data_IF_772225768484
#
_entry.id   IF_772225768484
#
_cell.length_a   1.000
_cell.length_b   1.000
_cell.length_c   1.000
_cell.angle_alpha   90.00
_cell.angle_beta   90.00
_cell.angle_gamma   90.00
#
_symmetry.space_group_name_H-M   'P 1'
#
loop_
_entity.id
_entity.type
_entity.pdbx_description
1 polymer ?
#
# COMPACT_ATOMS: atom_id res chain seq x y z
N UNK A 1 15.12 2.37 7.79
CA UNK A 1 14.51 0.81 7.84
C UNK A 1 15.43 0.14 7.29
N UNK A 2 15.75 -1.11 7.73
CA UNK A 2 16.85 -2.11 7.02
C UNK A 2 16.39 -3.34 5.87
N UNK A 3 17.35 -3.32 4.85
CA UNK A 3 16.56 -3.28 3.43
C UNK A 3 15.96 -4.73 3.70
N UNK A 4 16.73 -5.63 4.69
CA UNK A 4 16.15 -7.24 4.67
C UNK A 4 14.87 -6.74 5.17
N UNK A 5 13.83 -6.66 6.03
CA UNK A 5 13.07 -6.47 7.16
C UNK A 5 11.66 -5.95 5.86
N UNK A 6 12.41 -4.72 5.14
CA UNK A 6 11.62 -3.97 3.97
C UNK A 6 11.08 -5.39 3.10
N UNK A 7 12.18 -6.38 2.81
CA UNK A 7 11.43 -7.31 1.41
C UNK A 7 10.67 -8.51 2.18
N UNK A 8 11.13 -8.91 3.15
CA UNK A 8 10.33 -10.02 3.71
C UNK A 8 8.89 -9.14 4.19
N UNK A 9 8.87 -8.48 4.02
CA UNK A 9 7.97 -7.71 3.98
C UNK A 9 6.79 -7.75 2.98
N UNK A 10 7.54 -7.65 1.79
CA UNK A 10 6.93 -7.36 0.61
C UNK A 10 6.57 -8.94 -0.01
N UNK A 11 7.20 -9.95 0.53
CA UNK A 11 7.00 -11.25 0.75
C UNK A 11 5.84 -11.77 1.01
N UNK A 12 5.60 -11.31 2.23
CA UNK A 12 4.60 -11.86 3.17
C UNK A 12 3.10 -11.26 2.39
N UNK A 13 3.51 -10.16 2.03
CA UNK A 13 2.30 -9.39 2.05
C UNK A 13 1.78 -9.68 0.23
N UNK A 14 3.03 -9.87 -0.58
CA UNK A 14 2.83 -10.48 -1.97
C UNK A 14 1.56 -12.06 -1.98
N UNK A 15 2.12 -12.69 -0.64
CA UNK A 15 1.50 -14.02 -0.55
C UNK A 15 -0.20 -14.04 -0.27
N UNK A 16 0.26 -12.69 0.47
CA UNK A 16 -1.78 -12.02 0.98
C UNK A 16 -2.51 -11.71 0.05
N UNK A 17 -1.55 -11.20 -0.87
CA UNK A 17 -2.59 -10.63 -2.16
C UNK A 17 -2.54 -12.20 -3.19
N UNK A 18 -2.23 -12.71 -3.30
CA UNK A 18 -2.08 -14.40 -4.21
C UNK A 18 -3.08 -14.92 -3.54
N UNK A 19 -3.30 -15.08 -2.34
CA UNK A 19 -4.33 -15.83 -1.34
C UNK A 19 -5.94 -14.83 -1.71
N UNK A 20 -5.97 -13.75 -1.99
CA UNK A 20 -6.99 -12.93 -1.69
C UNK A 20 -7.70 -13.06 -2.99
N UNK A 21 -6.61 -13.27 -4.71
CA UNK A 21 -7.06 -12.93 -5.85
C UNK A 21 -7.63 -14.85 -6.21
N UNK A 22 -7.00 -15.79 -5.57
CA UNK A 22 -7.22 -16.97 -5.68
C UNK A 22 -9.19 -17.16 -4.94
N UNK A 23 -9.15 -16.45 -4.18
CA UNK A 23 -10.47 -16.48 -3.05
C UNK A 23 -11.61 -15.37 -3.82
N UNK A 24 -11.50 -14.45 -4.77
CA UNK A 24 -12.19 -14.03 -5.76
C UNK A 24 -12.56 -15.15 -7.33
N UNK A 25 -11.29 -15.30 -7.53
CA UNK A 25 -11.69 -16.62 -8.11
C UNK A 25 -12.37 -17.67 -8.35
N UNK A 26 -12.23 -18.32 -7.18
CA UNK A 26 -13.03 -19.22 -6.33
C UNK A 26 -14.33 -19.09 -6.25
N UNK A 27 -14.78 -17.65 -5.47
CA UNK A 27 -16.01 -16.72 -5.35
C UNK A 27 -16.59 -17.06 -7.09
N UNK A 28 -15.94 -16.42 -8.12
CA UNK A 28 -16.24 -15.98 -9.41
C UNK A 28 -16.54 -17.28 -9.82
N UNK A 29 -15.72 -18.63 -10.47
CA UNK A 29 -16.53 -19.70 -10.47
C UNK A 29 -17.58 -20.35 -10.23
N UNK A 30 -17.94 -20.21 -8.46
CA UNK A 30 -18.66 -20.60 -7.87
C UNK A 30 -19.94 -19.74 -8.25
N UNK A 31 -19.91 -18.82 -8.58
CA UNK A 31 -21.30 -18.01 -9.25
C UNK A 31 -21.60 -18.45 -10.61
N UNK A 32 -20.24 -18.57 -11.66
CA UNK A 32 -20.55 -19.20 -12.91
C UNK A 32 -21.20 -20.69 -12.64
N UNK A 33 -20.61 -21.00 -12.18
CA UNK A 33 -21.26 -22.84 -12.19
C UNK A 33 -22.31 -22.65 -11.10
N UNK A 34 -22.99 -21.68 -10.70
CA UNK A 34 -24.30 -21.68 -10.01
C UNK A 34 -25.31 -21.04 -11.40
N UNK A 35 -25.32 -20.23 -11.97
CA UNK A 35 -26.20 -19.80 -12.69
C UNK A 35 -25.93 -19.75 -14.15
N UNK A 36 -24.69 -20.35 -14.39
CA UNK A 36 -24.62 -20.71 -15.84
C UNK A 36 -24.76 -22.09 -16.61
N UNK A 37 -24.55 -22.76 -15.37
CA UNK A 37 -24.60 -24.42 -15.50
C UNK A 37 -26.41 -25.18 -15.41
N UNK A 38 -26.50 -25.70 -16.10
CA UNK A 38 -27.98 -26.25 -16.40
C UNK A 38 -28.04 -27.61 -15.10
N UNK A 39 -28.95 -27.28 -14.17
CA UNK A 39 -29.45 -28.24 -13.17
C UNK A 39 -29.78 -29.98 -13.69
N UNK A 40 -29.84 -30.33 -15.01
CA UNK A 40 -29.10 -31.78 -15.74
C UNK A 40 -28.11 -32.03 -15.54
N UNK A 41 -27.41 -31.42 -15.17
CA UNK A 41 -25.76 -31.56 -15.47
C UNK A 41 -24.96 -31.93 -13.57
N UNK A 42 -25.23 -33.46 -13.51
CA UNK A 42 -25.68 -33.91 -12.28
C UNK A 42 -24.03 -33.40 -11.44
N UNK A 43 -23.11 -33.16 -12.47
CA UNK A 43 -21.86 -32.51 -11.23
C UNK A 43 -21.66 -31.60 -10.97
N UNK A 44 -22.52 -30.62 -10.84
CA UNK A 44 -23.06 -28.89 -10.66
C UNK A 44 -23.12 -29.29 -9.42
N UNK A 45 -23.28 -30.16 -8.50
CA UNK A 45 -23.80 -30.00 -7.13
C UNK A 45 -22.17 -30.32 -6.27
N UNK A 46 -21.49 -31.49 -6.87
CA UNK A 46 -19.95 -31.76 -6.58
C UNK A 46 -18.66 -30.19 -6.43
N UNK A 47 -19.44 -29.81 -7.94
CA UNK A 47 -18.20 -28.47 -8.26
C UNK A 47 -18.53 -27.64 -7.16
N UNK A 48 -19.92 -27.27 -6.94
CA UNK A 48 -20.02 -26.28 -6.30
C UNK A 48 -19.46 -26.22 -4.66
N UNK A 49 -19.78 -27.74 -4.16
CA UNK A 49 -19.49 -28.19 -2.64
C UNK A 49 -17.93 -27.94 -3.02
N UNK A 50 -17.36 -28.29 -4.04
CA UNK A 50 -15.70 -28.33 -4.24
C UNK A 50 -14.92 -26.57 -3.71
N UNK A 51 -16.06 -25.79 -4.42
CA UNK A 51 -15.66 -24.27 -4.34
C UNK A 51 -15.84 -23.69 -3.18
N UNK A 52 -17.01 -24.23 -2.75
CA UNK A 52 -17.53 -23.58 -0.71
C UNK A 52 -16.05 -24.04 -0.22
N UNK A 53 -15.51 -25.46 -0.60
CA UNK A 53 -15.06 -25.79 0.83
C UNK A 53 -13.17 -25.15 0.31
N UNK A 54 -13.03 -25.13 -1.16
CA UNK A 54 -11.67 -24.27 -1.00
C UNK A 54 -12.07 -22.74 -0.55
N UNK A 55 -13.30 -22.31 -1.27
CA UNK A 55 -13.41 -21.13 -0.07
C UNK A 55 -12.78 -21.02 1.32
N UNK A 56 -13.20 -21.47 2.05
CA UNK A 56 -13.35 -21.94 3.22
C UNK A 56 -12.27 -22.06 4.01
N UNK A 57 -11.13 -22.98 3.28
CA UNK A 57 -9.73 -22.94 3.41
C UNK A 57 -9.01 -21.72 3.24
N UNK A 58 -9.23 -21.21 2.07
CA UNK A 58 -8.48 -20.14 1.87
C UNK A 58 -8.90 -19.02 2.95
N UNK A 59 -10.40 -18.94 3.44
CA UNK A 59 -10.77 -17.68 4.80
C UNK A 59 -9.13 -18.18 5.68
N UNK A 60 -9.68 -19.44 6.26
CA UNK A 60 -9.06 -20.46 7.35
C UNK A 60 -7.44 -20.20 7.51
N UNK A 61 -7.02 -19.76 5.97
CA UNK A 61 -5.34 -19.27 5.87
C UNK A 61 -5.18 -18.16 5.96
N UNK A 62 -6.26 -17.07 5.27
CA UNK A 62 -6.20 -15.91 4.86
C UNK A 62 -6.10 -15.17 6.32
N UNK A 63 -7.05 -15.39 7.50
CA UNK A 63 -7.57 -14.41 8.60
C UNK A 63 -5.80 -14.36 8.99
N UNK A 64 -5.35 -15.64 9.65
CA UNK A 64 -3.95 -15.03 10.60
C UNK A 64 -3.31 -14.46 9.75
N UNK A 65 -2.45 -14.57 8.92
CA UNK A 65 -1.44 -14.10 7.74
C UNK A 65 -2.44 -12.52 7.99
N UNK A 66 -3.29 -12.10 7.72
CA UNK A 66 -3.96 -11.17 7.45
C UNK A 66 -3.95 -10.01 8.99
N UNK A 67 -4.19 -11.23 9.93
CA UNK A 67 -3.59 -10.73 11.50
C UNK A 67 -2.09 -10.19 11.73
N UNK A 68 -1.56 -11.00 11.34
CA UNK A 68 0.17 -11.02 11.37
C UNK A 68 0.80 -9.76 10.59
N UNK A 69 0.26 -9.41 9.39
CA UNK A 69 0.69 -8.79 8.53
C UNK A 69 -0.10 -7.22 9.00
N UNK A 70 -1.06 -6.90 9.33
CA UNK A 70 -1.71 -6.00 9.83
C UNK A 70 -1.07 -5.87 11.19
N UNK A 71 -0.91 -6.42 12.54
CA UNK A 71 -0.21 -6.20 13.67
C UNK A 71 1.66 -5.98 13.18
N UNK A 72 2.47 -6.46 12.45
CA UNK A 72 3.41 -5.94 11.72
C UNK A 72 3.31 -4.74 11.34
N UNK A 73 1.94 -4.08 10.57
CA UNK A 73 2.37 -2.79 9.86
C UNK A 73 1.98 -1.45 10.80
N UNK A 74 1.53 -2.10 12.10
CA UNK A 74 1.29 -1.44 13.24
C UNK A 74 2.39 -1.00 13.78
N UNK A 75 3.29 -1.82 13.63
CA UNK A 75 4.29 -1.76 14.75
C UNK A 75 5.25 -0.77 13.97
N UNK A 76 5.12 -1.47 12.36
CA UNK A 76 6.72 -0.71 11.82
C UNK A 76 5.94 0.17 10.48
N UNK A 77 4.74 0.51 10.60
CA UNK A 77 4.15 1.43 9.49
C UNK A 77 4.07 2.57 10.41
N UNK A 78 5.53 3.31 9.44
CA UNK A 78 5.33 4.90 9.86
C UNK A 78 4.08 5.47 10.01
N UNK A 79 3.11 5.71 11.45
CA UNK A 79 2.09 5.96 11.56
C UNK A 79 1.40 7.83 10.80
N UNK A 80 0.42 7.46 10.31
CA UNK A 80 -0.01 8.66 9.73
C UNK A 80 0.73 9.89 10.29
N UNK A 81 0.64 10.33 11.04
CA UNK A 81 1.15 11.25 11.91
C UNK A 81 2.97 11.63 11.91
N UNK A 82 3.71 10.47 11.99
CA UNK A 82 5.11 10.73 11.45
C UNK A 82 5.55 11.19 10.29
N UNK A 83 4.56 11.14 9.56
CA UNK A 83 4.23 10.98 7.75
C UNK A 83 4.21 12.76 7.72
N UNK A 84 3.08 12.57 8.31
CA UNK A 84 2.80 14.28 8.63
C UNK A 84 4.07 15.06 8.75
N UNK A 85 4.28 14.90 9.69
CA UNK A 85 5.29 15.81 10.63
C UNK A 85 6.68 16.16 9.64
N UNK A 86 6.81 14.73 9.02
CA UNK A 86 8.01 14.39 7.98
C UNK A 86 7.87 15.50 6.65
N UNK A 87 6.67 15.25 6.03
CA UNK A 87 6.40 16.19 4.93
C UNK A 87 6.40 17.88 5.51
N UNK A 88 6.03 18.42 6.76
CA UNK A 88 5.63 19.46 7.45
C UNK A 88 7.20 20.16 7.88
N UNK A 89 8.00 18.88 8.36
CA UNK A 89 9.46 19.20 8.13
C UNK A 89 10.81 19.54 6.94
N UNK A 90 10.17 19.24 6.02
CA UNK A 90 10.41 19.17 4.42
C UNK A 90 9.93 20.26 3.95
N UNK A 91 8.56 20.92 4.36
CA UNK A 91 8.47 22.08 4.06
C UNK A 91 8.66 23.30 4.58
N UNK A 92 9.01 22.83 5.57
CA UNK A 92 9.57 24.17 6.46
C UNK A 92 11.19 24.32 5.83
N UNK A 93 11.81 23.25 6.13
CA UNK A 93 13.53 23.57 5.37
C UNK A 93 13.08 23.96 3.65
N UNK A 94 12.28 23.82 2.86
CA UNK A 94 12.29 24.03 1.66
C UNK A 94 11.69 25.56 1.47
N UNK A 95 10.92 26.02 2.37
CA UNK A 95 10.79 27.55 2.97
C UNK A 95 11.82 28.59 3.42
N UNK A 96 12.70 27.75 4.17
CA UNK A 96 14.12 28.15 4.41
C UNK A 96 15.02 28.64 3.72
N UNK A 97 15.14 27.74 2.61
CA UNK A 97 15.67 27.88 1.73
C UNK A 97 15.79 29.08 0.74
N UNK A 98 14.44 28.82 0.21
CA UNK A 98 13.93 30.04 -0.76
C UNK A 98 14.41 31.51 -0.28
N UNK A 99 13.63 31.28 1.36
CA UNK A 99 13.39 32.94 2.17
C UNK A 99 15.41 32.90 2.10
N UNK A 100 16.36 31.83 2.39
CA UNK A 100 17.72 32.42 2.06
C UNK A 100 18.37 32.79 0.83
N UNK A 101 17.82 32.11 -0.33
CA UNK A 101 18.13 32.25 -1.54
C UNK A 101 17.61 33.87 -2.25
N UNK A 102 16.12 34.42 -1.93
CA UNK A 102 15.84 35.96 -1.91
C UNK A 102 16.93 36.95 -1.45
N UNK A 103 17.05 36.54 0.33
CA UNK A 103 17.54 36.98 1.34
C UNK A 103 18.90 37.70 0.74
N UNK A 104 19.23 36.48 -0.45
CA UNK A 104 20.95 36.62 -0.65
C UNK A 104 21.08 37.31 -2.36
N UNK A 105 19.96 36.88 -3.48
CA UNK A 105 19.66 37.71 -4.43
C UNK A 105 19.42 39.38 -4.05
N UNK A 106 18.63 39.62 -3.25
CA UNK A 106 18.00 41.36 -2.29
C UNK A 106 19.78 41.56 -2.26
N UNK A 107 20.44 41.29 -1.57
CA UNK A 107 21.79 41.62 -1.06
C UNK A 107 22.46 42.03 -2.52
N UNK A 108 22.51 41.19 -3.23
CA UNK A 108 22.95 41.02 -4.51
C UNK A 108 22.84 42.43 -5.29
N UNK A 109 21.36 42.50 -5.28
CA UNK A 109 20.94 43.60 -5.85
C UNK A 109 21.19 45.12 -5.47
N UNK A 110 21.25 44.99 -4.15
CA UNK A 110 21.35 46.23 -3.25
C UNK A 110 23.14 46.13 -3.41
N UNK A 111 24.18 45.61 -3.62
CA UNK A 111 25.53 46.22 -3.50
C UNK A 111 25.69 46.38 -5.15
N UNK A 112 24.67 45.74 -6.43
CA UNK A 112 25.06 45.95 -8.14
C UNK A 112 24.34 47.76 -7.90
N UNK A 113 23.16 47.87 -7.16
CA UNK A 113 23.18 49.25 -7.07
C UNK A 113 23.81 50.51 -6.70
N UNK A 114 24.11 50.26 -5.74
CA UNK A 114 25.35 50.70 -4.79
C UNK A 114 26.74 50.94 -5.55
N UNK A 115 27.04 50.15 -6.27
CA UNK A 115 28.19 50.55 -7.59
C UNK A 115 27.79 51.24 -8.56
N UNK A 116 27.04 51.37 -9.00
CA UNK A 116 26.18 52.12 -10.11
C UNK A 116 26.18 53.96 -10.02
N UNK A 117 25.78 53.80 -8.57
CA UNK A 117 25.84 55.47 -8.02
C UNK A 117 27.29 55.97 -7.69
N UNK A 118 28.30 55.49 -7.66
CA UNK A 118 29.85 55.97 -7.65
C UNK A 118 30.37 55.96 -9.07
#
# INVERSE_FOLDING_TARGET
MDETERTQFKGKFTVLVVILNILIFAAAAAIIVFFLVPDSIWLKIPIVILCIAIFIISIAVFIPKYRATKAWLDVHGTTKEERLAQMQKEQEEYRARIRAELEEEMREEESASKNVEK
#
